data_IF_879610038961
#
_entry.id   IF_879610038961
#
_cell.length_a   1.000
_cell.length_b   1.000
_cell.length_c   1.000
_cell.angle_alpha   90.00
_cell.angle_beta   90.00
_cell.angle_gamma   90.00
#
_symmetry.space_group_name_H-M   'P 1'
#
loop_
_entity.id
_entity.type
_entity.pdbx_description
1 polymer ?
#
# COMPACT_ATOMS: atom_id res chain seq x y z
N UNK A 1 -21.04 34.27 -30.41
CA UNK A 1 -21.07 32.72 -30.22
C UNK A 1 -19.68 31.76 -30.70
N UNK A 2 -18.60 32.18 -30.62
CA UNK A 2 -17.54 31.44 -31.03
C UNK A 2 -16.84 31.16 -30.05
N UNK A 3 -16.40 29.88 -29.46
CA UNK A 3 -15.53 28.98 -28.58
C UNK A 3 -14.81 28.90 -29.00
N UNK A 4 -13.47 29.51 -28.62
CA UNK A 4 -12.48 29.62 -28.40
C UNK A 4 -11.87 28.12 -27.71
N UNK A 5 -11.62 27.47 -28.63
CA UNK A 5 -10.76 26.33 -28.29
C UNK A 5 -9.66 26.34 -28.15
N UNK A 6 -8.94 26.84 -27.39
CA UNK A 6 -7.86 26.16 -26.33
C UNK A 6 -7.32 25.60 -26.49
N UNK A 7 -6.08 25.17 -27.67
CA UNK A 7 -5.65 23.30 -27.93
C UNK A 7 -4.71 23.44 -26.79
N UNK A 8 -4.88 22.37 -26.05
CA UNK A 8 -3.66 22.22 -24.73
C UNK A 8 -2.35 22.58 -25.20
N UNK A 9 -1.68 23.03 -24.06
CA UNK A 9 -0.28 23.56 -24.60
C UNK A 9 0.14 22.03 -24.96
N UNK A 10 0.29 21.38 -25.49
CA UNK A 10 1.25 20.22 -26.04
C UNK A 10 2.85 20.69 -25.56
N UNK A 11 3.82 21.30 -24.87
CA UNK A 11 4.56 21.07 -24.25
C UNK A 11 5.04 19.78 -24.03
N UNK A 12 5.59 18.61 -24.65
CA UNK A 12 6.59 17.87 -24.59
C UNK A 12 7.90 18.19 -24.09
N UNK A 13 7.86 18.03 -22.40
CA UNK A 13 9.45 19.15 -21.88
C UNK A 13 10.26 17.72 -22.62
N UNK A 14 11.02 18.25 -23.44
CA UNK A 14 12.23 17.99 -24.10
C UNK A 14 13.14 17.61 -22.96
N UNK A 15 13.79 16.59 -22.34
CA UNK A 15 14.20 16.13 -20.89
C UNK A 15 15.22 17.34 -20.78
N UNK A 16 16.49 17.18 -21.80
CA UNK A 16 16.73 18.17 -21.80
C UNK A 16 17.03 19.39 -21.46
N UNK A 17 15.93 20.13 -21.99
CA UNK A 17 15.32 21.53 -21.53
C UNK A 17 14.61 21.43 -20.15
N UNK A 18 14.47 20.58 -19.59
CA UNK A 18 13.78 20.38 -18.01
C UNK A 18 14.69 20.19 -17.65
N UNK A 19 16.18 19.36 -17.66
CA UNK A 19 16.89 19.62 -16.58
C UNK A 19 18.01 20.74 -16.45
N UNK A 20 18.08 21.56 -17.63
CA UNK A 20 18.65 23.00 -18.01
C UNK A 20 17.79 23.97 -16.93
N UNK A 21 16.77 23.72 -16.94
CA UNK A 21 15.87 24.40 -16.18
C UNK A 21 15.55 24.41 -15.07
N UNK A 22 15.43 22.93 -14.50
CA UNK A 22 15.35 22.10 -12.77
C UNK A 22 16.77 22.06 -12.31
N UNK A 23 17.29 21.05 -12.84
CA UNK A 23 18.90 20.64 -12.08
C UNK A 23 19.98 21.83 -12.44
N UNK A 24 20.20 22.71 -13.23
CA UNK A 24 21.11 23.25 -13.78
C UNK A 24 20.89 24.76 -13.84
N UNK A 25 19.96 25.08 -13.26
CA UNK A 25 19.44 26.49 -13.47
C UNK A 25 20.39 27.68 -12.83
N UNK A 26 21.30 27.10 -11.97
CA UNK A 26 22.54 28.09 -11.93
C UNK A 26 23.03 27.20 -10.88
N UNK A 27 24.28 28.15 -10.78
CA UNK A 27 25.93 27.59 -10.15
C UNK A 27 25.83 26.71 -8.96
N UNK A 28 24.62 27.05 -8.40
CA UNK A 28 24.71 26.82 -6.83
C UNK A 28 24.26 25.42 -6.96
N UNK A 29 23.11 25.21 -7.93
CA UNK A 29 21.82 24.21 -8.10
C UNK A 29 22.99 23.24 -8.90
N UNK A 30 23.91 23.63 -9.96
CA UNK A 30 24.73 22.84 -10.46
C UNK A 30 25.57 22.17 -9.59
N UNK A 31 26.32 22.86 -8.44
CA UNK A 31 27.15 22.12 -7.38
C UNK A 31 26.27 21.08 -6.62
N UNK A 32 25.07 21.87 -6.26
CA UNK A 32 24.07 20.79 -5.34
C UNK A 32 24.06 19.50 -6.23
N UNK A 33 23.64 19.50 -7.02
CA UNK A 33 23.04 18.13 -8.27
C UNK A 33 24.57 17.33 -7.98
N UNK A 34 25.68 17.97 -8.29
CA UNK A 34 26.76 17.34 -8.82
C UNK A 34 27.25 16.66 -7.61
N UNK A 35 27.05 17.14 -6.55
CA UNK A 35 27.01 16.71 -5.15
C UNK A 35 25.92 15.49 -4.88
N UNK A 36 24.65 15.96 -4.84
CA UNK A 36 23.74 14.94 -4.27
C UNK A 36 24.01 13.76 -5.71
N UNK A 37 23.96 14.11 -6.82
CA UNK A 37 24.48 12.78 -7.49
C UNK A 37 25.87 11.94 -7.14
N UNK A 38 27.02 12.34 -7.01
CA UNK A 38 27.82 12.15 -6.45
C UNK A 38 27.85 10.93 -4.69
N UNK A 39 27.17 11.67 -4.18
CA UNK A 39 26.81 11.00 -3.30
C UNK A 39 25.75 9.66 -3.36
N UNK A 40 24.53 9.79 -4.34
CA UNK A 40 23.95 8.95 -5.00
C UNK A 40 25.00 7.44 -5.57
N UNK A 41 25.63 7.85 -6.64
CA UNK A 41 26.23 6.73 -7.05
C UNK A 41 27.38 6.63 -6.03
N UNK A 42 27.69 7.30 -4.63
CA UNK A 42 28.66 5.93 -4.24
C UNK A 42 28.32 5.83 -2.80
N UNK A 43 26.85 6.08 -2.68
CA UNK A 43 26.25 4.70 -1.37
C UNK A 43 25.18 3.73 -2.21
N UNK A 44 24.59 4.70 -3.37
CA UNK A 44 23.23 3.28 -3.72
C UNK A 44 24.34 1.95 -4.54
N UNK A 45 25.39 2.53 -5.81
CA UNK A 45 26.44 1.34 -5.78
C UNK A 45 26.66 0.19 -5.41
N UNK A 46 27.47 0.69 -4.42
CA UNK A 46 28.03 -0.69 -3.24
C UNK A 46 26.47 -1.43 -2.70
N UNK A 47 25.53 -0.36 -2.40
CA UNK A 47 24.49 -0.93 -1.69
C UNK A 47 23.68 -2.16 -2.83
N UNK A 48 23.68 -1.33 -3.65
CA UNK A 48 23.00 -2.19 -4.47
C UNK A 48 23.83 -3.78 -5.22
N UNK A 49 24.97 -3.32 -5.06
CA UNK A 49 25.98 -4.54 -4.96
C UNK A 49 25.73 -5.40 -4.21
N UNK A 50 26.12 -5.35 -2.84
CA UNK A 50 25.80 -6.16 -1.74
C UNK A 50 24.43 -6.14 -1.37
N UNK A 51 22.91 -5.64 -2.45
CA UNK A 51 21.83 -6.48 -1.44
C UNK A 51 21.42 -7.22 -3.12
N UNK A 52 21.85 -7.00 -4.13
CA UNK A 52 21.39 -8.04 -5.57
C UNK A 52 22.78 -8.63 -5.56
N UNK A 53 24.29 -7.91 -6.29
CA UNK A 53 25.26 -9.05 -6.87
C UNK A 53 26.08 -10.09 -5.80
N UNK A 54 26.54 -9.54 -4.68
CA UNK A 54 27.75 -10.01 -3.95
C UNK A 54 26.51 -10.92 -2.97
N UNK A 55 24.90 -11.06 -3.05
CA UNK A 55 24.07 -11.66 -2.26
C UNK A 55 23.78 -12.81 -2.33
N UNK A 56 23.40 -13.64 -1.11
CA UNK A 56 23.54 -15.29 -1.16
C UNK A 56 21.93 -16.05 -1.21
N UNK A 57 21.47 -16.09 -1.90
CA UNK A 57 19.94 -16.47 -2.41
C UNK A 57 19.81 -18.28 -2.53
N UNK A 58 21.45 -19.00 -2.09
CA UNK A 58 21.01 -20.19 -2.27
C UNK A 58 21.71 -20.86 -1.21
N UNK A 59 21.35 -21.87 -0.06
CA UNK A 59 21.76 -22.90 0.43
C UNK A 59 20.73 -23.26 1.74
N UNK A 60 21.01 -23.98 2.95
CA UNK A 60 20.21 -24.55 3.59
C UNK A 60 19.82 -23.65 4.94
N UNK A 61 21.01 -23.10 5.24
CA UNK A 61 21.22 -22.54 6.86
C UNK A 61 21.55 -21.14 6.68
N UNK A 62 21.44 -21.05 7.75
CA UNK A 62 21.75 -18.97 7.88
C UNK A 62 23.36 -19.54 8.11
N UNK A 63 24.40 -20.12 8.18
CA UNK A 63 26.32 -20.76 8.13
C UNK A 63 26.19 -20.63 6.71
N UNK A 64 25.68 -20.72 5.52
CA UNK A 64 26.09 -20.92 4.38
C UNK A 64 25.99 -19.59 3.41
N UNK A 65 25.46 -18.26 4.70
CA UNK A 65 25.78 -16.90 4.34
C UNK A 65 27.08 -16.21 4.60
N UNK A 66 28.11 -16.24 3.30
CA UNK A 66 29.45 -15.72 3.02
C UNK A 66 29.79 -14.74 3.83
N UNK A 67 29.23 -13.23 4.37
CA UNK A 67 28.59 -12.62 5.02
C UNK A 67 29.25 -11.34 4.30
N UNK A 68 29.41 -11.39 2.46
CA UNK A 68 29.93 -10.66 1.85
C UNK A 68 28.98 -9.76 1.13
N UNK A 69 27.04 -10.10 1.60
CA UNK A 69 26.51 -9.73 0.77
C UNK A 69 25.09 -9.61 1.52
N UNK A 70 24.13 -9.30 0.82
CA UNK A 70 22.80 -9.36 1.61
C UNK A 70 22.34 -11.35 1.84
N UNK A 71 22.06 -11.57 3.29
CA UNK A 71 21.67 -13.10 3.28
C UNK A 71 19.80 -12.91 2.69
N UNK A 72 19.69 -13.55 1.81
CA UNK A 72 18.09 -13.86 1.70
C UNK A 72 17.65 -15.00 1.83
N UNK A 73 18.13 -16.14 2.39
CA UNK A 73 18.28 -17.24 2.99
C UNK A 73 17.25 -17.02 3.93
N UNK A 74 17.23 -16.43 4.82
CA UNK A 74 16.53 -15.74 6.37
C UNK A 74 15.10 -15.62 5.74
N UNK A 75 15.37 -14.76 4.56
CA UNK A 75 13.51 -13.91 4.23
C UNK A 75 13.48 -15.19 3.07
N UNK A 76 13.59 -16.39 2.32
CA UNK A 76 13.11 -16.68 1.78
C UNK A 76 12.33 -18.02 2.25
N UNK A 77 13.31 -18.56 3.71
CA UNK A 77 13.13 -19.27 4.56
C UNK A 77 11.92 -19.33 5.62
N UNK A 78 11.41 -17.75 5.85
CA UNK A 78 10.59 -17.57 6.60
C UNK A 78 9.32 -16.51 5.72
N UNK A 79 9.23 -16.65 4.34
CA UNK A 79 8.67 -16.01 3.90
C UNK A 79 7.12 -16.37 4.09
N UNK A 80 6.66 -17.48 4.54
CA UNK A 80 5.51 -18.08 4.80
C UNK A 80 4.74 -17.52 5.85
N UNK A 81 5.96 -17.39 6.92
CA UNK A 81 5.15 -16.53 8.17
C UNK A 81 5.11 -14.90 8.05
N UNK A 82 6.32 -14.42 7.47
CA UNK A 82 5.46 -13.09 6.90
C UNK A 82 4.85 -12.84 5.66
N UNK A 83 3.93 -13.74 5.42
CA UNK A 83 2.67 -13.57 4.75
C UNK A 83 1.60 -14.02 5.31
N UNK A 84 1.49 -15.40 6.20
CA UNK A 84 0.53 -16.12 6.51
C UNK A 84 0.35 -15.82 7.93
N UNK A 85 1.78 -15.49 8.76
CA UNK A 85 1.73 -15.78 10.30
C UNK A 85 1.87 -16.99 10.91
N UNK A 86 0.71 -17.61 11.83
CA UNK A 86 0.88 -19.04 12.13
C UNK A 86 -0.36 -19.75 11.47
N UNK A 87 -0.53 -19.02 10.49
CA UNK A 87 -2.07 -20.12 10.00
C UNK A 87 -1.46 -21.36 9.45
N UNK A 88 -2.41 -22.40 9.68
CA UNK A 88 -1.71 -23.66 9.05
C UNK A 88 -1.68 -23.94 7.56
N UNK A 89 -0.65 -24.62 7.16
CA UNK A 89 0.05 -24.22 5.73
C UNK A 89 -1.55 -25.63 5.10
N UNK A 90 -1.64 -26.63 5.48
CA UNK A 90 -2.83 -26.83 4.64
C UNK A 90 -4.53 -25.73 3.97
N UNK A 91 -4.36 -25.26 5.24
CA UNK A 91 -5.46 -24.33 5.19
C UNK A 91 -5.03 -22.95 4.23
N UNK A 92 -3.45 -22.34 3.66
CA UNK A 92 -3.14 -21.19 3.29
C UNK A 92 -3.99 -20.71 2.12
N UNK A 93 -4.35 -22.22 1.08
CA UNK A 93 -5.39 -21.85 0.10
C UNK A 93 -6.44 -20.67 0.54
N UNK A 94 -7.20 -20.80 1.45
CA UNK A 94 -7.51 -19.95 2.11
C UNK A 94 -7.58 -18.25 2.29
N UNK A 95 -6.67 -18.64 2.25
CA UNK A 95 -5.96 -16.46 2.26
C UNK A 95 -5.06 -16.26 0.82
N UNK A 96 -4.63 -17.11 0.23
CA UNK A 96 -4.44 -17.29 -1.38
C UNK A 96 -5.89 -16.62 -2.19
N UNK A 97 -6.74 -17.29 -2.16
CA UNK A 97 -8.19 -17.54 -2.62
C UNK A 97 -8.41 -16.03 -2.43
N UNK A 98 -8.24 -15.37 -1.24
CA UNK A 98 -8.51 -14.17 -0.84
C UNK A 98 -7.50 -12.82 -1.62
N UNK A 99 -6.09 -13.30 -1.12
CA UNK A 99 -5.35 -12.51 -1.66
C UNK A 99 -5.70 -12.42 -3.41
N UNK A 100 -6.06 -13.59 -4.23
CA UNK A 100 -6.67 -13.18 -5.91
C UNK A 100 -8.00 -12.56 -5.80
N UNK A 101 -8.85 -13.15 -5.38
CA UNK A 101 -10.14 -12.10 -5.11
C UNK A 101 -10.25 -10.63 -4.76
N UNK A 102 -9.18 -10.45 -3.52
CA UNK A 102 -8.66 -8.71 -3.71
C UNK A 102 -8.14 -7.76 -4.95
N UNK A 103 -7.15 -8.77 -5.45
CA UNK A 103 -6.77 -8.21 -6.45
C UNK A 103 -7.54 -8.37 -8.00
N UNK A 104 -8.35 -9.57 -8.24
CA UNK A 104 -9.48 -9.46 -9.20
C UNK A 104 -10.49 -8.14 -9.00
N UNK A 105 -11.00 -7.88 -7.63
CA UNK A 105 -11.41 -6.99 -7.35
C UNK A 105 -11.05 -5.27 -7.64
N UNK A 106 -9.67 -5.48 -7.49
CA UNK A 106 -9.15 -4.10 -7.38
C UNK A 106 -8.29 -3.46 -8.60
N UNK A 107 -7.53 -4.83 -9.21
CA UNK A 107 -6.64 -4.33 -10.65
C UNK A 107 -7.14 -3.77 -11.65
N UNK A 108 -8.58 -4.32 -11.97
CA UNK A 108 -9.29 -3.99 -12.77
C UNK A 108 -10.15 -2.43 -12.76
N UNK A 109 -9.80 -1.93 -11.66
CA UNK A 109 -10.67 -0.26 -11.01
C UNK A 109 -9.17 0.35 -11.86
N UNK A 110 -8.29 0.24 -12.02
CA UNK A 110 -7.23 0.87 -12.56
C UNK A 110 -7.37 0.93 -14.13
N UNK A 111 -7.73 0.27 -14.86
CA UNK A 111 -8.13 0.15 -16.16
C UNK A 111 -9.55 0.58 -16.26
N UNK A 112 -9.34 1.83 -17.04
CA UNK A 112 -10.99 2.08 -17.90
C UNK A 112 -11.69 1.43 -18.36
N UNK A 113 -11.37 0.99 -18.98
CA UNK A 113 -11.69 -0.01 -20.38
C UNK A 113 -12.44 -1.44 -19.86
N UNK A 114 -12.22 -1.84 -18.32
CA UNK A 114 -12.73 -3.27 -18.47
C UNK A 114 -13.94 -3.60 -18.16
N UNK A 115 -14.51 -4.28 -18.72
CA UNK A 115 -15.98 -4.71 -18.51
C UNK A 115 -16.55 -4.94 -17.67
N UNK A 116 -17.65 -4.53 -16.79
CA UNK A 116 -17.81 -4.93 -15.46
C UNK A 116 -17.23 -4.69 -14.06
N UNK A 117 -16.48 -3.56 -13.95
CA UNK A 117 -15.40 -2.99 -13.70
C UNK A 117 -16.21 -2.47 -12.01
N UNK A 118 -17.69 -1.87 -12.26
CA UNK A 118 -18.91 -1.58 -11.46
C UNK A 118 -18.98 -2.54 -10.35
N UNK A 119 -19.31 -3.86 -11.37
CA UNK A 119 -19.77 -4.61 -10.30
C UNK A 119 -18.72 -5.31 -9.61
N UNK A 120 -17.40 -5.56 -10.14
CA UNK A 120 -16.01 -5.80 -9.45
C UNK A 120 -15.87 -4.58 -8.05
N UNK A 121 -15.86 -3.42 -8.39
CA UNK A 121 -15.55 -2.88 -7.48
C UNK A 121 -17.13 -2.31 -5.89
N UNK A 122 -18.49 -2.92 -6.57
CA UNK A 122 -19.16 -3.10 -5.59
C UNK A 122 -19.31 -4.67 -4.29
N UNK A 123 -18.63 -5.83 -5.68
CA UNK A 123 -18.55 -6.83 -5.28
C UNK A 123 -17.27 -6.56 -4.21
N UNK A 124 -16.09 -5.94 -4.43
CA UNK A 124 -15.06 -5.51 -3.60
C UNK A 124 -15.37 -4.78 -2.80
N UNK A 125 -16.47 -4.16 -2.00
CA UNK A 125 -16.75 -3.39 -1.06
C UNK A 125 -17.46 -3.82 -0.18
N UNK A 126 -18.55 -4.55 -0.58
CA UNK A 126 -19.58 -5.10 0.07
C UNK A 126 -19.76 -6.92 -0.05
N UNK A 127 -19.21 -7.83 -1.11
CA UNK A 127 -19.13 -8.95 -0.90
C UNK A 127 -17.55 -9.93 -0.83
N UNK A 128 -16.49 -9.04 -0.59
CA UNK A 128 -14.97 -9.55 -0.20
C UNK A 128 -15.25 -9.03 1.33
N UNK A 129 -15.67 -8.42 1.82
CA UNK A 129 -15.87 -8.81 3.19
C UNK A 129 -16.67 -9.98 3.98
N UNK A 130 -17.88 -9.89 3.70
CA UNK A 130 -18.51 -11.49 3.85
C UNK A 130 -17.90 -12.93 3.19
N UNK A 131 -17.22 -12.47 1.88
CA UNK A 131 -16.28 -13.47 1.74
C UNK A 131 -15.13 -13.89 2.73
N UNK A 132 -14.59 -13.03 3.14
CA UNK A 132 -13.37 -12.90 3.61
C UNK A 132 -13.88 -13.63 5.31
N UNK A 133 -14.80 -12.75 5.92
CA UNK A 133 -15.48 -13.32 7.32
C UNK A 133 -15.86 -15.16 7.67
N UNK A 134 -16.00 -16.00 6.37
CA UNK A 134 -16.78 -16.83 6.35
C UNK A 134 -15.06 -17.59 5.62
N UNK A 135 -14.34 -17.46 5.13
CA UNK A 135 -13.17 -18.21 4.21
C UNK A 135 -12.04 -17.89 5.43
N UNK A 136 -11.79 -17.14 5.70
CA UNK A 136 -10.45 -16.99 6.70
C UNK A 136 -10.92 -17.67 8.14
N UNK A 137 -11.76 -17.21 8.42
CA UNK A 137 -11.66 -18.44 10.02
C UNK A 137 -12.55 -19.43 9.73
N UNK A 138 -13.13 -19.68 8.99
CA UNK A 138 -13.62 -21.18 8.67
C UNK A 138 -14.67 -21.23 10.09
N UNK A 139 -15.37 -22.15 10.31
CA UNK A 139 -16.23 -22.72 11.21
C UNK A 139 -17.68 -23.42 11.24
N UNK A 140 -17.95 -22.45 9.51
CA UNK A 140 -19.14 -22.58 8.92
C UNK A 140 -18.81 -23.48 7.41
N UNK A 141 -19.75 -24.35 7.32
CA UNK A 141 -19.69 -24.86 5.80
C UNK A 141 -18.94 -26.44 6.27
N UNK A 142 -18.63 -26.86 7.32
CA UNK A 142 -17.88 -28.00 7.74
C UNK A 142 -16.27 -27.80 7.38
N UNK A 143 -15.79 -26.35 7.16
CA UNK A 143 -14.64 -25.60 6.65
C UNK A 143 -14.37 -25.88 8.29
N UNK A 144 -12.96 -26.47 8.62
CA UNK A 144 -11.62 -26.04 10.05
C UNK A 144 -11.97 -24.83 10.52
N UNK A 145 -11.97 -24.56 11.66
CA UNK A 145 -12.06 -23.57 12.55
C UNK A 145 -10.32 -23.11 12.50
N UNK A 146 -9.85 -22.12 11.90
CA UNK A 146 -8.73 -21.16 12.61
C UNK A 146 -9.07 -19.79 13.56
N UNK A 147 -8.71 -20.35 14.65
CA UNK A 147 -8.46 -19.35 15.52
C UNK A 147 -7.78 -18.17 15.45
N UNK A 148 -8.74 -16.79 15.33
CA UNK A 148 -7.92 -15.49 15.34
C UNK A 148 -6.24 -15.13 15.61
N UNK A 149 -5.57 -16.05 16.75
CA UNK A 149 -4.30 -15.49 17.13
C UNK A 149 -3.88 -16.36 16.93
N UNK A 150 -3.91 -17.15 16.03
CA UNK A 150 -2.98 -17.39 14.68
C UNK A 150 -3.18 -16.82 13.38
N UNK A 151 -3.42 -15.38 13.34
CA UNK A 151 -3.50 -15.05 12.30
C UNK A 151 -2.27 -13.93 12.18
N UNK A 152 -1.65 -13.63 11.15
CA UNK A 152 -0.43 -12.66 11.33
C UNK A 152 0.06 -12.35 9.82
N UNK A 153 0.93 -11.45 10.30
CA UNK A 153 1.97 -11.41 8.61
C UNK A 153 1.31 -10.14 7.87
N UNK A 154 1.58 -10.60 6.66
CA UNK A 154 0.89 -9.56 5.20
C UNK A 154 -0.52 -9.59 5.36
N UNK A 155 -1.65 -10.80 5.83
CA UNK A 155 -2.63 -11.33 5.39
C UNK A 155 -3.50 -10.58 6.57
N UNK A 156 -2.94 -9.95 7.80
CA UNK A 156 -3.33 -9.58 8.79
C UNK A 156 -3.92 -8.39 8.27
N UNK A 157 -2.15 -7.69 8.09
CA UNK A 157 -2.11 -6.35 7.76
C UNK A 157 -2.65 -5.68 6.27
N UNK A 158 -3.40 -6.40 5.56
CA UNK A 158 -3.93 -5.87 4.23
C UNK A 158 -5.58 -6.14 5.23
N UNK A 159 -6.23 -7.29 5.65
CA UNK A 159 -7.53 -7.34 6.53
C UNK A 159 -7.65 -6.08 7.19
N UNK A 160 -7.21 -5.66 7.99
CA UNK A 160 -6.89 -4.63 8.38
C UNK A 160 -7.34 -3.26 8.35
N UNK A 161 -6.16 -3.30 6.87
CA UNK A 161 -5.72 -2.22 6.21
C UNK A 161 -7.41 -1.96 5.10
N UNK A 162 -8.12 -3.14 4.68
CA UNK A 162 -8.93 -3.23 3.70
C UNK A 162 -10.24 -2.65 4.38
N UNK A 163 -10.62 -3.63 5.54
CA UNK A 163 -11.67 -3.26 6.31
C UNK A 163 -11.55 -1.79 7.27
N UNK A 164 -10.43 -1.33 7.56
CA UNK A 164 -10.25 0.18 8.00
C UNK A 164 -10.56 1.03 6.89
N UNK A 165 -10.48 0.88 5.62
CA UNK A 165 -10.22 1.75 4.40
C UNK A 165 -12.39 1.95 4.19
N UNK A 166 -12.75 0.49 4.16
CA UNK A 166 -13.61 0.37 4.01
C UNK A 166 -14.80 1.28 4.89
N UNK A 167 -14.75 0.55 5.64
CA UNK A 167 -15.62 1.16 7.05
C UNK A 167 -15.71 2.60 7.46
N UNK A 168 -14.18 3.21 7.19
CA UNK A 168 -13.71 4.43 7.18
C UNK A 168 -14.08 5.71 6.26
N UNK A 169 -14.16 5.37 4.94
CA UNK A 169 -14.72 5.93 3.76
C UNK A 169 -15.97 6.56 3.85
N UNK A 170 -17.06 6.09 4.23
CA UNK A 170 -18.62 6.34 4.36
C UNK A 170 -18.31 6.98 5.45
N UNK A 171 -17.84 7.29 6.67
CA UNK A 171 -17.54 8.05 8.25
C UNK A 171 -16.88 9.18 7.55
N UNK A 172 -15.96 9.09 6.73
CA UNK A 172 -15.05 10.34 6.43
C UNK A 172 -16.18 11.74 5.40
N UNK A 173 -16.83 10.77 4.64
CA UNK A 173 -17.93 11.41 3.84
C UNK A 173 -18.95 11.89 4.51
N UNK A 174 -19.79 11.26 5.60
CA UNK A 174 -20.59 11.87 6.68
C UNK A 174 -20.19 12.80 7.09
N UNK A 175 -18.80 12.70 7.54
CA UNK A 175 -18.52 14.25 8.31
C UNK A 175 -18.25 15.23 7.45
N UNK A 176 -17.39 15.18 6.11
CA UNK A 176 -17.14 16.31 5.61
C UNK A 176 -18.22 17.07 4.80
N UNK A 177 -19.45 15.97 4.91
CA UNK A 177 -20.68 16.97 4.09
C UNK A 177 -21.53 17.75 5.71
N UNK A 178 -21.16 16.71 6.75
CA UNK A 178 -21.37 17.35 8.38
C UNK A 178 -20.63 18.95 8.27
N UNK A 179 -19.47 19.30 7.87
CA UNK A 179 -18.57 20.06 8.10
C UNK A 179 -19.03 21.64 7.00
N UNK A 180 -20.00 20.70 5.81
CA UNK A 180 -20.47 21.60 5.30
C UNK A 180 -21.61 22.15 5.32
N UNK A 181 -23.12 21.80 6.47
CA UNK A 181 -24.02 21.97 6.81
C UNK A 181 -24.21 23.60 7.80
N UNK A 182 -24.55 24.16 7.19
CA UNK A 182 -25.46 25.53 7.68
C UNK A 182 -26.30 25.27 9.12
N UNK A 183 -26.23 23.70 9.95
CA UNK A 183 -26.86 24.04 11.09
C UNK A 183 -25.17 23.86 12.05
N UNK A 184 -24.88 24.81 13.04
CA UNK A 184 -23.70 25.30 13.54
C UNK A 184 -23.71 24.22 14.54
N UNK A 185 -24.41 23.80 14.71
CA UNK A 185 -24.11 22.71 16.17
C UNK A 185 -23.34 21.40 15.35
N UNK A 186 -24.28 20.89 14.17
CA UNK A 186 -23.77 19.78 13.57
C UNK A 186 -22.39 19.72 13.13
N UNK A 187 -21.83 21.37 12.10
CA UNK A 187 -20.67 21.79 11.82
C UNK A 187 -20.21 21.88 12.81
N UNK A 188 -19.73 22.64 14.05
CA UNK A 188 -19.19 22.53 15.15
C UNK A 188 -18.67 21.52 15.77
N UNK A 189 -19.49 20.12 15.71
CA UNK A 189 -19.28 17.94 15.88
C UNK A 189 -18.59 18.29 15.31
N UNK A 190 -18.41 18.18 14.18
CA UNK A 190 -17.60 17.39 12.62
C UNK A 190 -16.23 17.70 12.35
N UNK A 191 -16.05 19.86 12.67
CA UNK A 191 -14.79 20.06 12.46
C UNK A 191 -13.96 19.52 13.71
N UNK A 192 -14.61 19.62 14.77
CA UNK A 192 -13.79 19.45 16.31
C UNK A 192 -13.69 17.67 16.18
N UNK A 193 -14.18 16.68 16.13
CA UNK A 193 -14.21 15.62 15.52
C UNK A 193 -12.79 15.37 14.62
N UNK A 194 -12.50 16.43 13.09
CA UNK A 194 -12.42 16.05 12.07
C UNK A 194 -10.66 16.80 12.25
N UNK A 195 -10.31 17.73 13.28
CA UNK A 195 -8.98 18.22 13.53
C UNK A 195 -8.49 17.68 14.78
N UNK A 196 -9.35 17.31 15.77
CA UNK A 196 -8.65 16.60 16.82
C UNK A 196 -8.11 15.31 16.28
N UNK A 197 -9.06 14.29 15.43
CA UNK A 197 -7.77 13.42 15.03
C UNK A 197 -6.79 13.60 14.08
N UNK A 198 -7.10 14.71 13.48
CA UNK A 198 -5.96 14.77 12.46
C UNK A 198 -4.65 15.70 13.29
N UNK A 199 -4.89 16.30 14.37
CA UNK A 199 -3.67 17.08 15.33
C UNK A 199 -3.14 15.82 16.01
N UNK A 200 -4.05 14.91 16.63
CA UNK A 200 -3.34 13.87 17.50
C UNK A 200 -1.96 12.85 16.75
N UNK A 201 -1.33 12.47 17.09
CA UNK A 201 -0.47 11.37 16.62
C UNK A 201 -0.64 10.35 16.78
N UNK A 202 -1.14 9.49 15.55
CA UNK A 202 -1.34 7.86 15.88
C UNK A 202 -0.39 7.28 16.91
N UNK A 203 0.46 7.73 17.07
CA UNK A 203 1.95 7.16 18.28
C UNK A 203 1.20 7.21 19.76
N UNK A 204 0.31 8.34 19.53
CA UNK A 204 -0.11 8.22 21.35
C UNK A 204 -0.90 7.87 21.74
N UNK A 205 -2.59 7.44 20.38
CA UNK A 205 -3.43 6.40 20.65
C UNK A 205 -2.85 5.12 20.78
N UNK A 206 -1.90 5.01 20.27
CA UNK A 206 -1.73 3.46 19.95
C UNK A 206 -0.28 2.98 21.39
N UNK A 207 0.23 3.88 22.55
CA UNK A 207 0.69 3.77 23.28
C UNK A 207 0.01 4.21 24.79
N UNK A 208 -1.32 4.50 24.82
CA UNK A 208 -2.14 4.47 25.95
C UNK A 208 -2.74 3.25 26.26
#
# INVERSE_FOLDING_TARGET
MTESTMKAPKKALRPVKWMRENLFSGWFNTVLTLGVAYMLVTSVGPLLNWFFLDANFVGADASDCSGAGACWLFISQRLNFFIYGFYPDELQWRVDAMFLLLAVAFVPQFIERFPGRKWLGLFGIFGLPVVGYFLIPGGLFGLEEVQSSKWGGLMLTLILAYIGIVASLPIGILLALGRRSEMPIIRGICVVFIEVWRAVPLITVLFM
#
